data_IF_908694886735
#
_entry.id   IF_908694886735
#
_cell.length_a   1.000
_cell.length_b   1.000
_cell.length_c   1.000
_cell.angle_alpha   90.00
_cell.angle_beta   90.00
_cell.angle_gamma   90.00
#
_symmetry.space_group_name_H-M   'P 1'
#
loop_
_entity.id
_entity.type
_entity.pdbx_description
1 polymer ?
#
# COMPACT_ATOMS: atom_id res chain seq x y z
N UNK A 1 18.90 -55.83 12.83
CA UNK A 1 19.04 -55.94 14.33
C UNK A 1 20.43 -55.74 14.94
N UNK A 2 21.07 -54.84 14.90
CA UNK A 2 21.23 -54.50 16.62
C UNK A 2 20.80 -53.37 17.20
N UNK A 3 20.13 -53.31 18.29
CA UNK A 3 20.27 -51.93 19.15
C UNK A 3 21.80 -52.26 20.04
N UNK A 4 21.45 -51.06 20.44
CA UNK A 4 22.89 -51.10 22.06
C UNK A 4 22.82 -49.08 22.58
N UNK A 5 22.11 -49.52 23.18
CA UNK A 5 22.59 -48.40 24.70
C UNK A 5 22.69 -46.93 24.83
N UNK A 6 22.30 -46.16 25.23
CA UNK A 6 22.81 -44.55 26.06
C UNK A 6 24.00 -44.91 27.05
N UNK A 7 24.95 -43.66 26.88
CA UNK A 7 25.52 -43.56 28.26
C UNK A 7 25.10 -41.79 28.62
N UNK A 8 25.24 -41.41 29.87
CA UNK A 8 24.60 -40.32 30.02
C UNK A 8 25.73 -39.87 31.03
N UNK A 9 26.14 -38.50 30.85
CA UNK A 9 27.15 -37.88 31.49
C UNK A 9 26.92 -36.41 31.41
N UNK A 10 26.32 -35.90 32.96
CA UNK A 10 25.99 -34.46 33.13
C UNK A 10 26.88 -33.59 33.08
N UNK A 11 26.85 -32.08 33.02
CA UNK A 11 27.57 -31.08 33.97
C UNK A 11 26.70 -29.89 33.66
N UNK A 12 25.76 -29.53 35.10
CA UNK A 12 25.01 -28.47 35.00
C UNK A 12 25.85 -27.21 35.29
N UNK A 13 25.67 -25.88 35.19
CA UNK A 13 25.70 -24.76 35.37
C UNK A 13 25.21 -23.53 34.99
N UNK A 14 23.81 -23.08 35.51
CA UNK A 14 23.18 -21.31 35.06
C UNK A 14 24.06 -20.26 35.92
N UNK A 15 24.54 -19.71 35.29
CA UNK A 15 24.84 -18.04 35.97
C UNK A 15 23.86 -16.68 35.32
N UNK A 16 23.02 -16.71 36.17
CA UNK A 16 22.22 -15.66 35.84
C UNK A 16 22.94 -14.46 36.64
N UNK A 17 23.31 -13.63 36.26
CA UNK A 17 24.16 -12.14 36.95
C UNK A 17 22.80 -11.37 36.89
N UNK A 18 22.25 -11.44 38.25
CA UNK A 18 21.36 -9.71 38.18
C UNK A 18 22.02 -8.96 39.13
N UNK A 19 21.96 -7.67 38.98
CA UNK A 19 23.41 -6.71 39.36
C UNK A 19 22.18 -5.58 39.79
N UNK A 20 21.72 -5.56 40.49
CA UNK A 20 20.96 -4.35 41.80
C UNK A 20 21.79 -3.67 42.75
N UNK A 21 22.17 -2.53 42.61
CA UNK A 21 22.64 -1.56 43.50
C UNK A 21 21.79 -0.09 43.92
N UNK A 22 21.62 0.00 44.93
CA UNK A 22 20.66 1.20 44.78
C UNK A 22 21.09 2.28 45.82
N UNK A 23 21.10 4.20 45.94
CA UNK A 23 21.00 5.01 46.63
C UNK A 23 20.70 6.53 46.45
N UNK A 24 20.17 6.76 46.76
CA UNK A 24 19.37 8.28 46.06
C UNK A 24 19.73 9.24 47.17
N UNK A 25 18.87 10.38 46.33
CA UNK A 25 18.88 11.77 47.35
C UNK A 25 20.18 12.64 46.72
N UNK A 26 19.93 14.40 46.65
CA UNK A 26 19.06 15.42 46.32
C UNK A 26 19.31 16.51 45.71
N UNK A 27 18.39 17.53 45.55
CA UNK A 27 18.42 18.60 44.38
C UNK A 27 19.04 20.26 44.88
N UNK A 28 19.41 20.76 43.67
CA UNK A 28 19.00 22.29 43.50
C UNK A 28 20.72 22.82 42.62
N UNK A 29 19.84 24.15 41.88
CA UNK A 29 19.89 24.25 40.24
C UNK A 29 20.53 25.50 40.33
N UNK A 30 20.63 26.54 39.08
CA UNK A 30 19.84 27.04 37.90
C UNK A 30 20.62 27.19 36.67
N UNK A 31 19.95 27.05 35.11
CA UNK A 31 20.06 27.78 34.42
C UNK A 31 21.19 27.63 33.17
N UNK A 32 20.56 27.20 31.80
CA UNK A 32 20.67 27.65 30.49
C UNK A 32 19.39 26.90 29.82
N UNK A 33 18.25 28.08 29.37
CA UNK A 33 17.69 27.06 28.89
C UNK A 33 17.66 27.50 27.01
N UNK A 34 17.73 25.96 26.14
CA UNK A 34 17.47 26.30 24.91
C UNK A 34 16.82 25.61 24.17
N UNK A 35 14.88 25.47 23.89
CA UNK A 35 14.49 24.79 23.22
C UNK A 35 14.53 24.25 21.46
N UNK A 36 14.71 23.15 21.24
CA UNK A 36 14.42 22.81 20.12
C UNK A 36 13.48 21.28 19.89
N UNK A 37 12.06 21.73 19.45
CA UNK A 37 11.08 21.11 19.52
C UNK A 37 11.65 19.68 18.98
N UNK A 38 11.60 18.11 19.39
CA UNK A 38 12.32 17.09 18.92
C UNK A 38 11.35 16.71 17.62
N UNK A 39 10.80 17.41 17.15
CA UNK A 39 9.94 16.76 15.48
C UNK A 39 9.77 15.02 15.80
N UNK A 40 8.31 15.28 16.41
CA UNK A 40 7.53 14.27 15.39
C UNK A 40 7.21 14.46 13.90
N UNK A 41 8.65 14.05 13.43
CA UNK A 41 8.31 13.66 11.93
C UNK A 41 8.07 12.32 11.59
N UNK A 42 6.88 11.75 12.20
CA UNK A 42 6.44 11.17 11.70
C UNK A 42 6.36 11.25 9.85
N UNK A 43 7.20 10.81 9.35
CA UNK A 43 6.90 10.69 7.83
C UNK A 43 5.62 10.16 7.01
N UNK A 44 4.72 11.22 7.28
CA UNK A 44 3.61 10.98 6.92
C UNK A 44 3.53 10.76 5.65
N UNK A 45 3.63 9.82 4.87
CA UNK A 45 3.83 9.54 3.66
C UNK A 45 3.01 10.23 3.00
N UNK A 46 3.07 11.38 2.19
CA UNK A 46 1.77 12.20 1.05
C UNK A 46 1.35 11.33 0.65
N UNK A 47 0.12 10.79 0.62
CA UNK A 47 -0.46 10.08 -0.40
C UNK A 47 -1.99 11.16 -1.03
N UNK A 48 -1.65 10.98 -2.46
CA UNK A 48 -2.21 11.56 -3.29
C UNK A 48 -3.48 11.22 -3.01
N UNK A 49 -5.04 12.05 -2.94
CA UNK A 49 -6.11 11.33 -2.71
C UNK A 49 -6.94 11.55 -4.34
N UNK A 50 -7.40 11.05 -4.85
CA UNK A 50 -8.38 11.10 -5.90
C UNK A 50 -9.48 10.28 -5.66
N UNK A 51 -10.60 11.16 -6.33
CA UNK A 51 -11.97 11.08 -6.25
C UNK A 51 -12.59 10.30 -7.62
N UNK A 52 -12.82 9.34 -7.13
CA UNK A 52 -13.70 8.63 -8.15
C UNK A 52 -15.15 8.40 -8.51
N UNK A 53 -15.59 9.11 -9.68
CA UNK A 53 -16.77 9.34 -10.00
C UNK A 53 -17.55 7.91 -10.40
N UNK A 54 -18.45 7.04 -10.26
CA UNK A 54 -19.01 6.02 -11.21
C UNK A 54 -20.45 6.25 -10.91
N UNK A 55 -21.35 6.92 -12.09
CA UNK A 55 -22.50 7.25 -12.19
C UNK A 55 -23.09 8.05 -11.28
N UNK A 56 -23.69 8.29 -10.30
CA UNK A 56 -24.20 8.77 -9.20
C UNK A 56 -23.01 8.54 -7.88
N UNK A 57 -22.37 7.39 -8.04
CA UNK A 57 -21.54 7.40 -6.78
C UNK A 57 -20.14 7.79 -7.05
N UNK A 58 -19.88 7.96 -5.52
CA UNK A 58 -17.93 8.70 -6.17
C UNK A 58 -17.38 7.39 -4.86
N UNK A 59 -16.31 7.28 -4.87
CA UNK A 59 -15.27 6.26 -4.17
C UNK A 59 -14.06 7.54 -4.37
N UNK A 60 -13.21 6.71 -3.22
CA UNK A 60 -12.00 7.60 -2.64
C UNK A 60 -10.62 6.61 -2.94
N UNK A 61 -9.58 7.24 -3.34
CA UNK A 61 -8.22 6.09 -3.64
C UNK A 61 -7.20 6.97 -2.96
N UNK A 62 -6.25 6.44 -2.48
CA UNK A 62 -5.28 6.86 -2.31
C UNK A 62 -3.85 6.63 -3.02
N UNK A 63 -3.39 6.97 -4.03
CA UNK A 63 -2.13 6.61 -4.74
C UNK A 63 -0.99 6.68 -4.36
N UNK A 64 -0.04 5.71 -4.51
CA UNK A 64 1.05 5.31 -4.10
C UNK A 64 1.91 6.89 -5.23
N UNK A 65 3.34 6.80 -4.40
CA UNK A 65 4.11 7.48 -4.76
C UNK A 65 5.34 7.00 -5.92
N UNK A 66 4.71 6.72 -6.96
CA UNK A 66 5.70 6.34 -8.41
C UNK A 66 5.19 7.35 -9.71
N UNK A 67 5.99 7.04 -10.85
CA UNK A 67 6.27 7.36 -12.08
C UNK A 67 4.84 6.74 -12.61
N UNK A 68 4.03 6.20 -12.19
CA UNK A 68 3.00 5.85 -13.04
C UNK A 68 1.65 6.36 -12.94
N UNK A 69 1.86 6.67 -11.29
CA UNK A 69 0.61 7.50 -10.40
C UNK A 69 0.94 8.92 -10.67
N UNK A 70 2.22 9.51 -10.88
CA UNK A 70 2.63 11.08 -10.78
C UNK A 70 1.90 10.89 -12.77
N UNK A 71 2.21 9.90 -13.41
CA UNK A 71 2.18 10.33 -15.00
C UNK A 71 0.58 10.29 -15.16
N UNK A 72 -0.04 9.48 -14.63
CA UNK A 72 -1.43 9.53 -14.66
C UNK A 72 -2.45 10.80 -13.82
N UNK A 73 -1.88 11.28 -12.92
CA UNK A 73 -2.08 12.51 -11.77
C UNK A 73 -2.09 13.59 -13.04
N UNK A 74 -1.18 13.74 -13.93
CA UNK A 74 -0.55 15.05 -14.93
C UNK A 74 -1.79 14.52 -16.33
N UNK A 75 -2.70 13.65 -16.00
CA UNK A 75 -4.09 13.61 -17.29
C UNK A 75 -5.25 13.86 -16.49
N UNK A 76 -5.12 14.08 -15.12
CA UNK A 76 -6.45 14.92 -14.46
C UNK A 76 -7.31 16.22 -14.90
N UNK A 77 -8.61 16.59 -14.93
CA UNK A 77 -9.35 15.53 -14.40
C UNK A 77 -9.18 14.63 -15.85
N UNK A 78 -9.88 13.56 -15.53
CA UNK A 78 -10.14 12.30 -16.69
C UNK A 78 -10.86 11.55 -16.81
N UNK A 79 -11.88 11.44 -17.80
CA UNK A 79 -12.86 10.67 -17.92
C UNK A 79 -12.57 9.01 -19.04
N UNK A 80 -12.49 7.77 -18.27
CA UNK A 80 -12.16 6.71 -19.13
C UNK A 80 -13.47 5.81 -19.05
N UNK A 81 -13.79 5.35 -20.33
CA UNK A 81 -14.49 4.48 -20.65
C UNK A 81 -13.93 2.85 -20.46
N UNK A 82 -14.33 2.55 -19.09
CA UNK A 82 -13.63 1.28 -18.02
C UNK A 82 -14.21 -0.10 -18.84
N UNK A 83 -13.65 -0.98 -19.33
CA UNK A 83 -14.50 -1.90 -19.47
C UNK A 83 -14.31 -3.45 -18.32
N UNK A 84 -15.61 -3.95 -18.36
CA UNK A 84 -15.77 -4.71 -17.25
C UNK A 84 -15.37 -6.11 -17.26
N UNK A 85 -14.38 -6.66 -17.40
CA UNK A 85 -13.67 -7.92 -17.72
C UNK A 85 -13.49 -9.26 -16.40
N UNK A 86 -13.61 -10.19 -17.06
CA UNK A 86 -13.60 -11.29 -16.18
C UNK A 86 -14.61 -11.38 -14.84
N UNK A 87 -15.24 -10.79 -14.67
CA UNK A 87 -16.26 -9.92 -13.59
C UNK A 87 -15.85 -9.75 -12.41
N UNK A 88 -14.41 -8.95 -12.13
CA UNK A 88 -13.34 -9.18 -11.13
C UNK A 88 -12.95 -7.74 -11.34
N UNK A 89 -12.30 -7.21 -12.90
CA UNK A 89 -11.43 -5.94 -13.22
C UNK A 89 -12.05 -4.83 -14.07
N UNK A 90 -12.19 -3.76 -13.78
CA UNK A 90 -12.28 -2.96 -14.61
C UNK A 90 -10.97 -2.05 -15.06
N UNK A 91 -11.12 -2.18 -16.60
CA UNK A 91 -10.14 -2.30 -17.88
C UNK A 91 -10.36 -0.96 -18.60
N UNK A 92 -8.74 -0.48 -18.42
CA UNK A 92 -8.87 0.80 -19.58
C UNK A 92 -7.63 0.64 -20.11
N UNK A 93 -7.24 0.66 -21.16
CA UNK A 93 -6.03 0.62 -22.17
C UNK A 93 -5.49 1.41 -22.34
N UNK A 94 -4.74 2.45 -22.20
CA UNK A 94 -3.98 3.64 -22.84
C UNK A 94 -3.04 3.21 -23.87
N UNK A 95 -3.61 4.33 -25.19
CA UNK A 95 -2.87 4.29 -26.70
C UNK A 95 -1.24 4.34 -26.21
N UNK A 96 -0.92 5.12 -24.88
CA UNK A 96 0.41 5.11 -25.01
C UNK A 96 1.15 5.03 -23.68
N UNK A 97 2.00 4.42 -23.37
CA UNK A 97 2.49 3.23 -22.36
C UNK A 97 3.02 4.78 -20.91
N UNK A 98 2.44 4.12 -19.78
CA UNK A 98 2.73 4.72 -18.81
C UNK A 98 4.28 4.64 -18.31
N UNK A 99 4.88 5.57 -17.81
CA UNK A 99 6.33 4.96 -16.90
C UNK A 99 5.59 3.73 -16.02
N UNK A 100 6.56 2.67 -15.72
CA UNK A 100 5.80 1.66 -14.52
C UNK A 100 7.18 0.79 -14.28
N UNK A 101 8.07 1.36 -13.37
CA UNK A 101 9.72 1.13 -13.54
C UNK A 101 9.65 -0.11 -12.36
N UNK A 102 8.55 -0.26 -11.46
CA UNK A 102 8.31 -0.99 -10.05
C UNK A 102 7.72 -2.41 -10.55
N UNK A 103 7.05 -2.72 -11.74
CA UNK A 103 6.17 -3.49 -12.51
C UNK A 103 6.94 -4.70 -12.31
N UNK A 104 6.52 -5.43 -11.40
CA UNK A 104 6.83 -6.90 -11.19
C UNK A 104 5.74 -7.94 -11.35
N UNK A 105 5.96 -9.46 -10.51
CA UNK A 105 5.43 -10.44 -10.71
C UNK A 105 4.35 -10.60 -9.20
N UNK A 106 3.75 -10.13 -9.40
CA UNK A 106 2.51 -9.69 -7.94
C UNK A 106 1.11 -10.63 -7.99
N UNK A 107 0.56 -10.42 -6.92
CA UNK A 107 -1.24 -10.67 -6.55
C UNK A 107 -1.86 -9.42 -6.59
N UNK A 108 -2.66 -9.35 -6.38
CA UNK A 108 -3.56 -8.02 -5.76
C UNK A 108 -4.51 -8.55 -4.75
N UNK A 109 -4.51 -7.03 -4.43
CA UNK A 109 -5.90 -7.54 -3.71
C UNK A 109 -7.26 -6.50 -4.02
N UNK A 110 -8.66 -6.89 -3.13
CA UNK A 110 -9.67 -6.02 -3.48
C UNK A 110 -9.37 -4.19 -3.44
N UNK A 111 -10.08 -3.52 -4.23
CA UNK A 111 -9.73 -2.10 -4.25
C UNK A 111 -8.06 -1.35 -4.93
N UNK A 112 -7.03 -2.82 -5.19
CA UNK A 112 -6.35 -2.14 -5.60
C UNK A 112 -5.99 -1.49 -7.29
N UNK A 113 -5.21 -0.52 -7.19
CA UNK A 113 -5.03 0.05 -8.54
C UNK A 113 -4.04 -0.43 -9.42
N UNK A 114 -3.91 -0.91 -10.14
CA UNK A 114 -2.40 -1.38 -11.11
C UNK A 114 -2.26 -1.06 -12.45
N UNK A 115 -1.11 -0.88 -12.88
CA UNK A 115 -1.02 -0.92 -14.34
C UNK A 115 -0.36 -1.85 -14.81
N UNK A 116 -1.11 -2.79 -15.80
CA UNK A 116 -0.24 -4.12 -16.56
C UNK A 116 0.14 -3.30 -17.63
N UNK A 117 1.53 -3.44 -17.57
CA UNK A 117 2.40 -2.81 -18.90
C UNK A 117 2.21 -3.86 -20.13
N UNK A 118 2.21 -4.48 -20.39
CA UNK A 118 1.88 -5.36 -21.85
C UNK A 118 0.97 -4.82 -22.79
N UNK A 119 -0.09 -4.11 -22.46
CA UNK A 119 -1.33 -3.81 -22.83
C UNK A 119 -1.20 -2.60 -22.20
N UNK A 120 -0.35 -1.81 -21.84
CA UNK A 120 -0.73 -0.62 -21.13
C UNK A 120 -2.81 -0.36 -20.33
N UNK A 121 -2.51 -1.59 -19.49
CA UNK A 121 -4.11 -1.69 -19.06
C UNK A 121 -3.84 -0.91 -17.36
N UNK A 122 -4.48 0.06 -17.38
CA UNK A 122 -5.09 0.67 -15.90
C UNK A 122 -6.02 -0.51 -15.53
N UNK A 123 -6.14 -0.56 -13.90
CA UNK A 123 -7.09 -2.06 -13.80
C UNK A 123 -7.28 -1.57 -12.37
N UNK A 124 -8.46 -1.61 -12.03
CA UNK A 124 -9.20 -1.57 -10.74
C UNK A 124 -9.93 -2.95 -10.23
N UNK A 125 -9.01 -3.71 -9.52
CA UNK A 125 -9.39 -4.86 -9.24
C UNK A 125 -10.88 -5.05 -8.15
N UNK A 126 -12.05 -5.24 -8.47
CA UNK A 126 -13.02 -5.29 -7.45
C UNK A 126 -13.65 -6.61 -6.87
N UNK A 127 -12.89 -7.65 -7.73
CA UNK A 127 -13.19 -9.16 -6.78
C UNK A 127 -11.80 -9.84 -7.03
N UNK A 128 -11.39 -10.95 -6.00
CA UNK A 128 -10.40 -11.91 -5.80
C UNK A 128 -10.71 -13.30 -6.33
N UNK A 129 -9.53 -13.60 -6.90
CA UNK A 129 -9.42 -15.18 -7.35
C UNK A 129 -8.06 -15.95 -7.02
N UNK A 130 -7.27 -14.94 -6.09
CA UNK A 130 -5.78 -15.87 -6.04
C UNK A 130 -4.68 -15.76 -7.30
N UNK A 131 -5.05 -15.04 -8.15
CA UNK A 131 -4.18 -14.67 -9.61
C UNK A 131 -2.93 -14.27 -9.31
N UNK A 132 -2.11 -14.74 -9.77
CA UNK A 132 -0.20 -13.96 -9.51
C UNK A 132 -0.32 -13.38 -10.76
N UNK A 133 -0.14 -12.22 -10.75
CA UNK A 133 0.22 -11.61 -12.42
C UNK A 133 1.33 -10.89 -12.57
N UNK A 134 1.89 -11.28 -13.71
CA UNK A 134 3.34 -10.64 -14.37
C UNK A 134 3.03 -9.29 -14.79
N UNK A 135 4.16 -8.69 -14.53
CA UNK A 135 4.14 -7.23 -14.57
C UNK A 135 3.63 -6.26 -14.52
N UNK A 136 2.76 -6.33 -13.11
CA UNK A 136 2.18 -5.23 -12.30
C UNK A 136 2.37 -4.40 -11.73
N UNK A 137 2.28 -2.75 -12.36
CA UNK A 137 2.75 -2.00 -11.39
C UNK A 137 1.55 -1.65 -10.23
N UNK A 138 1.59 -1.37 -9.05
CA UNK A 138 0.85 -0.95 -8.05
C UNK A 138 0.73 0.50 -8.04
N UNK A 139 -0.53 0.89 -8.46
CA UNK A 139 -0.65 2.20 -8.76
C UNK A 139 -1.37 3.38 -7.65
N UNK A 140 -2.16 2.53 -6.79
CA UNK A 140 -2.87 3.13 -5.49
C UNK A 140 -4.03 2.12 -5.14
N UNK A 141 -5.08 2.45 -4.26
CA UNK A 141 -5.97 1.36 -3.94
C UNK A 141 -6.71 2.69 -3.24
N UNK A 142 -8.25 2.13 -3.67
CA UNK A 142 -9.74 2.20 -3.54
C UNK A 142 -9.75 1.95 -2.12
N UNK A 143 -10.44 2.76 -1.20
CA UNK A 143 -10.37 2.42 0.64
C UNK A 143 -11.47 1.48 0.68
N UNK A 144 -12.75 1.66 0.07
CA UNK A 144 -13.93 1.31 0.63
C UNK A 144 -15.09 0.75 -0.77
N UNK A 145 -16.14 0.46 -0.80
CA UNK A 145 -17.23 0.57 -1.62
C UNK A 145 -16.89 0.18 -3.40
N UNK A 146 -15.70 -0.50 -3.17
CA UNK A 146 -15.31 -1.07 -4.83
C UNK A 146 -16.25 -1.82 -5.31
N UNK A 147 -16.75 -3.00 -4.34
CA UNK A 147 -17.45 -3.72 -4.79
C UNK A 147 -18.95 -3.14 -5.87
N UNK A 148 -18.99 -2.39 -5.54
CA UNK A 148 -20.15 -1.68 -6.67
C UNK A 148 -20.34 -1.82 -7.82
N UNK A 149 -18.73 -2.14 -8.56
CA UNK A 149 -18.91 -2.15 -9.90
C UNK A 149 -18.81 -4.09 -9.50
N UNK A 150 -19.08 -4.85 -9.70
CA UNK A 150 -20.18 -5.80 -9.39
C UNK A 150 -21.52 -5.93 -9.78
N UNK A 151 -21.87 -4.28 -10.51
CA UNK A 151 -23.30 -4.89 -10.82
C UNK A 151 -23.27 -3.07 -11.87
N UNK A 152 -22.16 -2.38 -12.24
CA UNK A 152 -22.01 -2.23 -13.22
C UNK A 152 -22.08 -1.84 -14.64
N UNK A 153 -21.34 -3.21 -14.80
CA UNK A 153 -20.68 -3.34 -16.32
C UNK A 153 -19.74 -2.64 -16.78
N UNK A 154 -19.89 -2.75 -18.11
CA UNK A 154 -18.74 -0.92 -19.01
C UNK A 154 -19.63 -0.02 -18.64
N UNK A 155 -18.02 1.09 -17.99
CA UNK A 155 -19.11 2.09 -17.77
C UNK A 155 -17.93 3.35 -18.02
N UNK A 156 -18.10 4.55 -17.57
CA UNK A 156 -17.54 5.71 -17.91
C UNK A 156 -17.13 6.36 -16.42
N UNK A 157 -15.92 6.11 -16.63
CA UNK A 157 -15.05 6.58 -14.96
C UNK A 157 -14.35 8.01 -14.95
N UNK A 158 -14.95 8.67 -14.06
CA UNK A 158 -14.59 10.03 -13.94
C UNK A 158 -13.67 9.92 -12.79
N UNK A 159 -12.01 10.43 -12.59
CA UNK A 159 -11.19 10.87 -12.11
C UNK A 159 -10.76 12.42 -11.90
N UNK A 160 -10.86 12.78 -10.61
CA UNK A 160 -10.10 13.75 -10.80
C UNK A 160 -9.61 14.08 -8.99
N UNK A 161 -8.35 15.00 -8.75
CA UNK A 161 -7.78 15.14 -7.66
C UNK A 161 -8.60 15.64 -6.43
N UNK A 162 -9.06 15.50 -5.32
CA UNK A 162 -9.53 15.92 -4.16
C UNK A 162 -8.33 17.55 -4.00
N UNK A 163 -9.41 18.24 -3.81
CA UNK A 163 -8.62 19.68 -3.97
C UNK A 163 -8.64 19.49 -2.19
N UNK A 164 -7.42 19.69 -1.35
CA UNK A 164 -7.07 20.53 0.01
C UNK A 164 -7.92 22.45 0.05
N UNK A 165 -9.16 22.39 0.77
CA UNK A 165 -9.33 23.52 1.27
C UNK A 165 -8.83 24.38 2.38
#
# INVERSE_FOLDING_TARGET
>A
MTRLFSIFLFIISSYSLSSCNKSEMEIEEPGVIENTDTIKQTNIMKTTKLKITVGDKVLFADLYDNATAKSFIDKLPLTLPMQDLYEREMVYRFEEALPAYEAHTSGYEVGDISYWTPWHSFVIFYRQNGEIIGNLQKVGRIQKDVELFQTTGNINVKFELVKED
#
